data_IF_430292483116
#
_entry.id   IF_430292483116
#
_cell.length_a   1.000
_cell.length_b   1.000
_cell.length_c   1.000
_cell.angle_alpha   90.00
_cell.angle_beta   90.00
_cell.angle_gamma   90.00
#
_symmetry.space_group_name_H-M   'P 1'
#
loop_
_entity.id
_entity.type
_entity.pdbx_description
1 polymer ?
#
# COMPACT_ATOMS: atom_id res chain seq x y z
N UNK A 1 17.30 27.93 -15.01
CA UNK A 1 17.64 26.57 -15.44
C UNK A 1 16.92 25.60 -14.81
N UNK A 2 17.20 24.07 -15.97
CA UNK A 2 16.55 22.63 -15.22
C UNK A 2 17.17 22.13 -14.78
N UNK A 3 17.08 21.99 -13.44
CA UNK A 3 17.37 20.85 -11.86
C UNK A 3 17.94 19.97 -12.63
N UNK A 4 18.99 19.30 -12.13
CA UNK A 4 19.23 18.35 -12.22
C UNK A 4 18.46 16.97 -11.84
N UNK A 5 18.40 15.79 -12.45
CA UNK A 5 17.66 15.09 -12.12
C UNK A 5 18.17 14.12 -11.01
N UNK A 6 17.59 13.85 -9.99
CA UNK A 6 17.82 13.27 -8.92
C UNK A 6 18.37 11.89 -8.99
N UNK A 7 17.14 11.10 -10.11
CA UNK A 7 17.11 9.61 -10.06
C UNK A 7 18.01 9.62 -11.14
N UNK A 8 19.27 9.75 -10.83
CA UNK A 8 20.66 9.07 -11.41
C UNK A 8 21.78 8.82 -10.36
N UNK A 9 22.49 7.67 -10.41
CA UNK A 9 23.44 7.30 -10.00
C UNK A 9 24.39 8.27 -9.19
N UNK A 10 24.81 9.30 -10.37
CA UNK A 10 25.89 10.64 -10.27
C UNK A 10 25.22 11.31 -9.04
N UNK A 11 23.84 11.59 -9.39
CA UNK A 11 23.30 13.21 -8.61
C UNK A 11 22.86 12.28 -7.00
N UNK A 12 22.41 10.76 -7.18
CA UNK A 12 22.17 10.44 -6.01
C UNK A 12 23.47 9.93 -4.65
N UNK A 13 24.47 9.47 -6.10
CA UNK A 13 25.66 9.17 -4.90
C UNK A 13 26.19 10.83 -4.20
N UNK A 14 26.48 11.90 -5.11
CA UNK A 14 26.79 13.39 -4.72
C UNK A 14 25.76 13.48 -3.97
N UNK A 15 24.01 13.15 -3.18
CA UNK A 15 23.44 14.01 -2.42
C UNK A 15 23.99 12.94 -1.19
N UNK A 16 24.27 11.87 -1.61
CA UNK A 16 24.85 11.19 -0.37
C UNK A 16 25.73 11.23 0.61
N UNK A 17 26.91 11.91 -0.41
CA UNK A 17 27.95 12.50 0.47
C UNK A 17 28.38 13.68 0.42
N UNK A 18 27.34 14.52 -0.05
CA UNK A 18 27.36 15.84 0.90
C UNK A 18 26.50 15.99 1.41
N UNK A 19 25.81 14.95 2.25
CA UNK A 19 24.87 15.56 3.34
C UNK A 19 25.78 14.10 4.31
N UNK A 20 26.70 13.16 3.84
CA UNK A 20 27.12 12.64 5.13
C UNK A 20 25.86 11.47 5.26
N UNK A 21 25.24 10.84 4.45
CA UNK A 21 24.18 9.68 4.68
C UNK A 21 24.49 8.80 3.99
N UNK A 22 24.00 7.73 5.48
CA UNK A 22 24.00 6.13 4.98
C UNK A 22 22.82 5.96 5.00
N UNK A 23 21.97 5.05 3.94
CA UNK A 23 21.16 4.48 3.71
C UNK A 23 20.77 3.79 5.46
N UNK A 24 19.68 3.66 5.65
CA UNK A 24 19.54 3.31 7.14
C UNK A 24 18.54 1.70 6.72
N UNK A 25 19.22 0.46 7.13
CA UNK A 25 18.46 -0.68 7.33
C UNK A 25 17.35 -0.93 7.78
N UNK A 26 17.32 0.00 9.10
CA UNK A 26 16.21 -0.21 9.85
C UNK A 26 14.69 0.25 8.98
N UNK A 27 15.03 1.71 9.06
CA UNK A 27 14.22 2.25 7.69
C UNK A 27 14.25 1.56 6.40
N UNK A 28 14.81 0.32 6.03
CA UNK A 28 14.59 0.16 4.34
C UNK A 28 14.76 1.04 3.71
N UNK A 29 16.08 1.77 3.91
CA UNK A 29 16.02 2.72 2.54
C UNK A 29 17.02 2.53 0.98
N UNK A 30 15.89 2.37 0.60
CA UNK A 30 16.56 1.97 -0.74
C UNK A 30 16.10 3.35 -1.95
N UNK A 31 17.38 4.26 -2.23
CA UNK A 31 16.75 5.42 -2.98
C UNK A 31 17.10 4.67 -4.76
N UNK A 32 15.77 5.35 -5.12
CA UNK A 32 15.47 5.13 -7.03
C UNK A 32 16.31 5.61 -7.08
N UNK A 33 17.23 5.27 -8.37
CA UNK A 33 18.27 5.47 -9.46
C UNK A 33 17.68 5.67 -10.74
N UNK A 34 16.38 5.71 -10.87
CA UNK A 34 16.43 4.95 -12.37
C UNK A 34 15.32 6.14 -12.67
N UNK A 35 15.85 7.13 -13.51
CA UNK A 35 14.88 8.46 -14.15
C UNK A 35 13.68 7.89 -14.79
N UNK A 36 13.61 6.39 -15.44
CA UNK A 36 12.44 6.22 -16.48
C UNK A 36 11.12 5.70 -15.56
N UNK A 37 11.87 4.54 -14.66
CA UNK A 37 11.42 4.27 -13.45
C UNK A 37 10.23 4.96 -12.66
N UNK A 38 11.08 6.07 -12.44
CA UNK A 38 10.20 7.26 -11.56
C UNK A 38 9.23 8.17 -12.61
N UNK A 39 10.03 8.40 -13.90
CA UNK A 39 8.69 9.04 -15.08
C UNK A 39 7.15 8.16 -14.95
N UNK A 40 7.62 6.31 -15.08
CA UNK A 40 6.62 5.74 -15.25
C UNK A 40 5.71 5.72 -13.98
N UNK A 41 6.41 5.64 -12.71
CA UNK A 41 5.33 6.19 -11.60
C UNK A 41 4.79 7.12 -11.42
N UNK A 42 5.39 8.34 -11.96
CA UNK A 42 4.49 9.41 -11.53
C UNK A 42 3.30 9.54 -12.88
N UNK A 43 3.39 9.26 -13.97
CA UNK A 43 2.89 9.00 -15.45
C UNK A 43 1.17 7.66 -14.66
N UNK A 44 1.23 6.74 -14.15
CA UNK A 44 0.57 5.78 -13.44
C UNK A 44 0.07 6.80 -12.35
N UNK A 45 -0.05 7.25 -11.52
CA UNK A 45 -0.63 8.03 -10.69
C UNK A 45 -1.61 9.19 -11.41
N UNK A 46 -1.12 9.53 -12.97
CA UNK A 46 -2.38 10.16 -13.71
C UNK A 46 -2.38 11.45 -12.82
N UNK A 47 -1.90 12.28 -12.35
CA UNK A 47 -2.00 13.59 -12.00
C UNK A 47 -2.17 14.44 -12.82
N UNK A 48 -3.27 16.04 -12.49
CA UNK A 48 -3.44 16.57 -13.15
C UNK A 48 -2.49 17.85 -12.14
N UNK A 49 -2.18 19.29 -12.74
CA UNK A 49 -1.71 20.25 -12.64
C UNK A 49 -2.92 20.50 -10.93
N UNK A 50 -2.37 21.07 -9.88
CA UNK A 50 -3.06 21.53 -8.69
C UNK A 50 -4.06 20.11 -8.20
N UNK A 51 -3.45 18.90 -8.57
CA UNK A 51 -4.16 17.99 -7.94
C UNK A 51 -3.35 17.60 -6.59
N UNK A 52 -4.17 17.47 -5.54
CA UNK A 52 -3.58 16.74 -4.28
C UNK A 52 -3.37 15.26 -4.61
N UNK A 53 -1.60 15.20 -4.23
CA UNK A 53 -0.83 13.40 -4.09
C UNK A 53 0.05 13.98 -2.82
N UNK A 54 -0.05 12.32 -2.13
CA UNK A 54 0.28 12.14 -1.08
C UNK A 54 1.51 11.04 -1.31
N UNK A 55 3.03 11.53 -0.92
CA UNK A 55 3.93 10.99 -1.07
C UNK A 55 4.78 10.31 0.09
N UNK A 56 4.69 8.98 0.73
CA UNK A 56 5.08 8.54 1.66
C UNK A 56 6.99 8.18 1.63
N UNK A 57 7.41 8.67 2.22
CA UNK A 57 8.76 8.32 2.07
C UNK A 57 9.49 8.86 1.39
N UNK A 58 9.51 10.50 0.81
CA UNK A 58 9.93 10.73 0.04
C UNK A 58 11.75 10.11 -0.44
N UNK A 59 12.61 10.32 1.25
CA UNK A 59 13.85 9.92 0.87
C UNK A 59 14.93 11.11 0.79
N UNK A 60 15.54 11.23 -0.87
CA UNK A 60 15.98 12.68 -0.88
C UNK A 60 15.46 13.18 -2.00
N UNK A 61 13.85 12.63 -2.37
CA UNK A 61 13.33 13.44 -3.01
C UNK A 61 13.16 13.13 -4.32
N UNK A 62 13.76 11.76 -4.61
CA UNK A 62 13.74 11.57 -6.02
C UNK A 62 12.36 11.08 -6.62
N UNK A 63 11.51 10.60 -6.12
CA UNK A 63 9.86 10.41 -7.01
C UNK A 63 8.87 11.73 -6.77
N UNK A 64 9.50 12.78 -5.75
CA UNK A 64 9.04 13.63 -5.65
C UNK A 64 9.14 14.94 -6.37
N UNK A 65 10.35 15.01 -6.67
CA UNK A 65 10.63 15.29 -8.07
C UNK A 65 9.98 15.80 -9.44
N UNK A 66 9.74 13.94 -9.74
CA UNK A 66 8.95 13.85 -10.51
C UNK A 66 7.38 13.99 -10.26
N UNK A 67 6.98 13.94 -9.12
CA UNK A 67 5.65 14.30 -8.83
C UNK A 67 5.21 15.35 -8.85
N UNK A 68 6.70 16.66 -8.61
CA UNK A 68 6.03 18.06 -8.11
C UNK A 68 6.44 18.65 -9.66
N UNK A 69 7.17 17.85 -11.06
CA UNK A 69 7.15 18.40 -12.17
C UNK A 69 6.03 17.98 -12.88
N UNK A 70 4.37 17.30 -12.34
CA UNK A 70 3.95 17.18 -13.47
C UNK A 70 2.49 18.63 -12.87
N UNK A 71 3.06 19.29 -11.78
CA UNK A 71 2.36 20.40 -11.67
C UNK A 71 1.24 19.90 -10.47
N UNK A 72 1.28 18.89 -9.78
CA UNK A 72 0.55 18.10 -8.72
C UNK A 72 0.94 19.23 -7.52
N UNK A 73 -0.02 18.85 -6.54
CA UNK A 73 0.12 19.54 -5.07
C UNK A 73 0.67 18.52 -4.36
N UNK A 74 2.28 18.44 -4.08
CA UNK A 74 2.93 17.24 -3.44
C UNK A 74 2.53 17.35 -1.66
N UNK A 75 1.96 16.58 -1.13
CA UNK A 75 2.21 16.84 0.58
C UNK A 75 3.56 14.88 0.59
N UNK A 76 4.54 15.58 0.92
CA UNK A 76 5.66 14.37 1.14
C UNK A 76 5.92 14.32 2.82
N UNK A 77 5.66 12.89 3.40
CA UNK A 77 5.61 12.76 4.78
C UNK A 77 6.87 11.78 5.02
N UNK A 78 7.70 12.35 5.71
CA UNK A 78 8.72 11.71 6.45
C UNK A 78 9.25 11.31 7.69
N UNK A 79 9.60 10.40 8.16
CA UNK A 79 9.62 9.93 9.11
C UNK A 79 11.13 10.56 9.71
N UNK A 80 12.06 10.26 8.89
CA UNK A 80 13.52 10.00 9.17
C UNK A 80 13.97 11.86 9.22
N UNK A 81 13.98 12.09 10.15
CA UNK A 81 14.66 13.56 10.07
C UNK A 81 15.81 14.11 9.55
N UNK A 82 16.85 13.31 9.35
CA UNK A 82 18.03 13.50 8.75
C UNK A 82 18.09 14.03 7.38
N UNK A 83 16.91 13.53 6.73
CA UNK A 83 16.55 13.87 5.32
C UNK A 83 15.77 14.86 4.98
N UNK A 84 15.47 15.76 6.02
CA UNK A 84 14.90 17.07 6.03
C UNK A 84 15.66 18.19 5.31
N UNK A 85 17.06 18.53 6.11
CA UNK A 85 17.73 19.35 5.03
C UNK A 85 18.15 19.00 3.73
N UNK A 86 17.96 17.59 3.36
CA UNK A 86 18.62 17.05 2.14
C UNK A 86 16.95 17.40 1.38
N UNK A 87 15.68 17.24 1.89
CA UNK A 87 14.67 17.52 1.33
C UNK A 87 14.35 19.04 0.64
N UNK A 88 14.54 20.02 1.37
CA UNK A 88 14.95 21.66 1.52
C UNK A 88 15.65 21.82 0.94
N UNK A 89 17.37 21.42 0.15
CA UNK A 89 18.32 21.59 -0.70
C UNK A 89 17.51 20.71 -2.17
N UNK A 90 16.83 19.57 -2.51
CA UNK A 90 16.98 18.76 -3.56
C UNK A 90 15.64 19.22 -4.30
N UNK A 91 14.49 19.88 -2.98
CA UNK A 91 13.66 20.57 -3.27
C UNK A 91 13.00 21.75 -3.71
N UNK A 92 14.37 22.51 -3.80
CA UNK A 92 14.16 24.02 -3.75
C UNK A 92 13.82 24.64 -4.86
N UNK A 93 12.85 25.55 -4.31
CA UNK A 93 11.96 26.08 -6.36
C UNK A 93 11.21 24.91 -6.80
N UNK A 94 10.67 24.15 -5.97
CA UNK A 94 9.10 23.47 -6.23
C UNK A 94 8.24 24.06 -5.21
N UNK A 95 7.11 24.97 -5.28
CA UNK A 95 6.09 25.64 -4.88
C UNK A 95 5.44 24.92 -4.06
N UNK A 96 5.30 24.02 -5.34
CA UNK A 96 4.02 23.02 -5.30
C UNK A 96 4.37 21.76 -4.20
N UNK A 97 5.47 21.49 -3.36
CA UNK A 97 6.16 20.77 -2.48
C UNK A 97 5.66 21.13 -1.17
N UNK A 98 4.86 20.55 -0.15
CA UNK A 98 5.21 20.82 1.09
C UNK A 98 6.02 19.35 2.02
N UNK A 99 7.20 19.47 2.34
CA UNK A 99 7.26 18.54 3.49
C UNK A 99 6.73 18.50 4.57
N UNK A 100 6.29 17.35 5.14
CA UNK A 100 5.97 17.25 6.61
C UNK A 100 6.69 16.08 7.11
N UNK A 101 7.42 15.95 8.61
CA UNK A 101 8.08 15.40 9.40
C UNK A 101 7.20 14.77 10.55
N UNK A 102 6.48 13.33 10.17
CA UNK A 102 6.10 12.58 10.96
C UNK A 102 5.83 11.46 10.40
N UNK A 103 5.36 10.41 11.51
CA UNK A 103 5.19 9.13 11.02
C UNK A 103 3.45 9.14 10.48
N UNK A 104 3.67 8.27 9.52
CA UNK A 104 2.40 8.39 8.69
C UNK A 104 1.54 7.80 9.11
N UNK A 105 1.67 6.37 9.79
CA UNK A 105 0.97 6.21 10.87
C UNK A 105 -0.09 6.94 11.82
N UNK A 106 0.57 7.76 12.38
CA UNK A 106 0.20 8.56 13.38
C UNK A 106 -0.31 9.51 12.62
N UNK A 107 0.14 10.23 11.61
CA UNK A 107 -0.65 11.60 11.34
C UNK A 107 -1.95 10.88 10.74
N UNK A 108 -2.84 12.45 11.37
CA UNK A 108 -4.22 12.49 10.69
C UNK A 108 -3.71 12.87 8.93
N UNK A 109 -3.92 12.25 8.24
CA UNK A 109 -3.61 12.26 6.93
C UNK A 109 -4.61 12.91 6.27
N UNK A 110 -6.07 12.72 6.79
CA UNK A 110 -7.20 13.86 6.07
C UNK A 110 -7.18 15.00 6.12
N UNK A 111 -6.46 15.56 7.66
CA UNK A 111 -6.12 17.28 7.86
C UNK A 111 -5.09 17.22 6.94
N UNK A 112 -4.02 16.92 7.18
CA UNK A 112 -2.49 16.82 5.95
C UNK A 112 -3.31 17.14 4.76
N UNK A 113 -4.07 16.70 3.74
CA UNK A 113 -4.55 17.10 2.69
C UNK A 113 -5.83 18.07 2.69
N UNK A 114 -6.14 18.43 3.87
CA UNK A 114 -7.15 19.62 3.62
C UNK A 114 -8.18 19.34 3.90
N UNK A 115 -8.80 17.74 3.58
CA UNK A 115 -10.34 17.53 3.56
C UNK A 115 -10.57 16.59 2.14
N UNK A 116 -9.52 16.88 0.97
CA UNK A 116 -9.81 16.73 0.14
C UNK A 116 -9.53 15.94 -0.75
N UNK A 117 -10.04 15.30 -1.59
CA UNK A 117 -10.03 14.21 -2.72
C UNK A 117 -8.49 14.19 -2.99
N UNK A 118 -7.66 13.10 -2.86
CA UNK A 118 -6.10 12.98 -2.93
C UNK A 118 -5.63 11.45 -4.13
N UNK A 119 -4.42 11.76 -4.63
CA UNK A 119 -3.65 10.37 -4.90
C UNK A 119 -2.40 10.13 -4.27
N UNK A 120 -2.25 8.53 -3.62
CA UNK A 120 -0.85 8.19 -3.31
C UNK A 120 -0.20 7.88 -4.39
N UNK A 121 1.45 8.69 -4.09
CA UNK A 121 2.39 7.62 -4.82
C UNK A 121 3.48 7.61 -3.85
N UNK A 122 4.04 6.48 -3.72
CA UNK A 122 4.85 6.11 -2.52
C UNK A 122 6.17 5.05 -3.36
N UNK A 123 7.58 4.75 -2.50
CA UNK A 123 8.30 3.75 -3.01
C UNK A 123 8.13 3.64 -1.38
N UNK A 124 7.27 2.60 -0.96
CA UNK A 124 7.12 2.54 0.36
C UNK A 124 8.21 1.50 0.88
N UNK A 125 8.56 2.00 2.21
CA UNK A 125 9.70 1.20 2.86
C UNK A 125 9.23 -0.20 3.10
N UNK A 126 9.93 -1.21 3.00
CA UNK A 126 9.74 -2.90 3.02
C UNK A 126 9.30 -2.96 3.94
N UNK A 127 10.12 -3.36 5.23
CA UNK A 127 9.42 -3.53 6.54
C UNK A 127 8.46 -3.13 6.94
N UNK A 128 7.19 -2.04 6.74
CA UNK A 128 6.29 -1.57 6.91
C UNK A 128 5.54 -1.11 5.77
N UNK A 129 5.77 -1.73 4.15
CA UNK A 129 4.46 -1.38 3.80
C UNK A 129 2.95 -2.43 3.87
N UNK A 130 2.94 -3.33 4.75
CA UNK A 130 1.49 -3.56 5.15
C UNK A 130 0.85 -2.81 6.08
N UNK A 131 1.53 -2.47 6.50
CA UNK A 131 0.66 -1.52 7.97
C UNK A 131 0.56 -0.29 7.39
N UNK A 132 1.03 0.47 6.31
CA UNK A 132 0.36 1.78 5.40
C UNK A 132 -0.64 1.18 4.76
N UNK A 133 -0.34 0.22 4.11
CA UNK A 133 -1.39 -0.05 3.08
C UNK A 133 -2.49 -0.37 3.96
N UNK A 134 -2.74 -0.77 5.06
CA UNK A 134 -3.86 -0.89 5.47
C UNK A 134 -4.42 0.30 6.22
N UNK A 135 -3.44 1.54 6.73
CA UNK A 135 -3.63 2.46 7.26
C UNK A 135 -4.47 3.29 6.60
N UNK A 136 -4.11 3.46 4.97
CA UNK A 136 -4.64 3.85 4.08
C UNK A 136 -6.04 3.65 3.61
N UNK A 137 -6.32 2.14 3.91
CA UNK A 137 -7.44 1.79 3.33
C UNK A 137 -9.16 1.90 4.66
N UNK A 138 -8.13 1.80 5.90
CA UNK A 138 -9.17 1.48 6.89
C UNK A 138 -9.50 2.53 7.41
N UNK A 139 -8.78 3.80 6.96
CA UNK A 139 -9.05 5.26 7.45
C UNK A 139 -10.51 6.01 6.54
N UNK A 140 -11.26 5.35 6.04
CA UNK A 140 -12.00 5.67 4.70
C UNK A 140 -11.68 7.07 4.23
N UNK A 141 -10.64 7.42 3.74
CA UNK A 141 -9.74 8.60 3.40
C UNK A 141 -10.94 8.55 2.16
N UNK A 142 -10.65 10.18 1.69
CA UNK A 142 -11.40 10.69 0.23
C UNK A 142 -10.32 10.06 -0.67
N UNK A 143 -9.66 8.68 -0.81
CA UNK A 143 -8.45 8.13 -2.04
C UNK A 143 -8.78 8.01 -3.38
N UNK A 144 -8.39 8.30 -4.07
CA UNK A 144 -8.91 7.94 -5.75
C UNK A 144 -8.27 7.30 -5.75
N UNK A 145 -6.79 7.15 -6.28
CA UNK A 145 -5.62 6.07 -6.77
C UNK A 145 -4.58 5.98 -6.11
N UNK A 146 -4.05 4.89 -5.37
CA UNK A 146 -2.49 4.47 -4.95
C UNK A 146 -1.65 3.87 -5.89
N UNK A 147 -0.57 4.76 -6.54
CA UNK A 147 0.81 3.95 -6.99
C UNK A 147 1.53 3.59 -6.04
N UNK A 148 1.76 2.56 -5.88
CA UNK A 148 2.84 1.94 -4.63
C UNK A 148 4.28 0.95 -5.36
N UNK A 149 5.19 1.65 -5.09
CA UNK A 149 6.53 0.14 -5.40
C UNK A 149 6.05 -0.30 -4.03
N UNK A 150 6.17 -2.07 -4.37
CA UNK A 150 6.79 -2.54 -3.00
C UNK A 150 7.28 -3.69 -3.81
N UNK A 151 7.99 -4.83 -2.71
CA UNK A 151 8.41 -5.91 -3.02
C UNK A 151 7.23 -6.85 -3.83
N UNK A 152 8.41 -7.59 -4.97
CA UNK A 152 7.47 -7.97 -5.95
C UNK A 152 6.45 -8.96 -5.20
N UNK A 153 6.57 -9.97 -4.39
CA UNK A 153 6.43 -10.77 -3.56
C UNK A 153 4.76 -10.19 -2.97
N UNK A 154 5.24 -9.04 -2.02
CA UNK A 154 3.78 -8.51 -1.64
C UNK A 154 2.86 -7.88 -2.83
N UNK A 155 3.34 -7.23 -3.96
CA UNK A 155 2.53 -6.55 -5.11
C UNK A 155 1.70 -8.36 -5.61
N UNK A 156 2.32 -9.57 -5.61
CA UNK A 156 1.70 -10.77 -6.28
C UNK A 156 0.60 -11.09 -5.19
N UNK A 157 0.85 -10.73 -3.69
CA UNK A 157 0.21 -10.84 -2.67
C UNK A 157 -1.19 -9.96 -2.85
N UNK A 158 -1.00 -8.96 -3.40
CA UNK A 158 -1.86 -7.85 -3.64
C UNK A 158 -2.83 -8.28 -4.42
N UNK A 159 -1.98 -8.67 -5.79
CA UNK A 159 -3.44 -9.16 -6.82
C UNK A 159 -3.31 -10.18 -6.66
N UNK A 160 -3.34 -11.47 -6.08
CA UNK A 160 -3.57 -12.71 -5.58
C UNK A 160 -4.75 -12.93 -5.89
N UNK A 161 -5.48 -13.89 -6.44
CA UNK A 161 -6.63 -14.72 -7.21
C UNK A 161 -6.88 -15.89 -5.75
N UNK A 162 -7.94 -15.83 -5.57
CA UNK A 162 -8.71 -17.05 -4.51
C UNK A 162 -7.71 -18.63 -5.12
N UNK A 163 -7.40 -19.17 -3.89
CA UNK A 163 -6.71 -20.69 -4.10
C UNK A 163 -5.76 -20.97 -4.65
N UNK A 164 -4.42 -19.61 -4.37
CA UNK A 164 -3.28 -19.22 -4.59
C UNK A 164 -2.46 -19.72 -3.45
N UNK A 165 -1.35 -19.66 -3.60
CA UNK A 165 -0.25 -19.61 -1.97
C UNK A 165 -0.17 -17.93 -1.52
N UNK A 166 -0.20 -17.06 -2.85
CA UNK A 166 -0.28 -15.84 -2.21
C UNK A 166 -1.27 -14.93 -1.73
N UNK A 167 -2.30 -15.62 -2.07
CA UNK A 167 -4.14 -15.15 -1.84
C UNK A 167 -3.69 -14.92 0.01
N UNK A 168 -4.47 -14.04 0.18
CA UNK A 168 -4.65 -13.62 1.91
C UNK A 168 -4.88 -12.55 2.14
N UNK A 169 -5.00 -12.07 3.57
CA UNK A 169 -6.15 -11.00 4.07
C UNK A 169 -6.00 -9.49 3.27
N UNK A 170 -4.60 -9.36 3.17
CA UNK A 170 -3.73 -8.40 2.09
C UNK A 170 -4.50 -8.36 0.60
N UNK A 171 -4.88 -9.64 0.04
CA UNK A 171 -5.51 -9.41 -0.84
C UNK A 171 -7.01 -9.36 -1.18
N UNK A 172 -7.92 -10.06 -0.12
CA UNK A 172 -9.08 -9.62 0.16
C UNK A 172 -9.11 -7.77 0.33
N UNK A 173 -8.13 -7.64 1.53
CA UNK A 173 -8.50 -6.40 1.79
C UNK A 173 -8.55 -5.26 0.66
N UNK A 174 -7.52 -5.32 0.08
CA UNK A 174 -6.59 -4.66 -1.49
C UNK A 174 -8.08 -5.05 -2.16
N UNK A 175 -8.38 -5.75 -2.63
CA UNK A 175 -9.78 -6.36 -3.65
C UNK A 175 -11.25 -5.53 -3.29
N UNK A 176 -11.40 -5.37 -1.99
CA UNK A 176 -12.75 -5.17 -1.29
C UNK A 176 -12.80 -3.54 -1.38
N UNK A 177 -11.56 -2.96 -1.57
CA UNK A 177 -11.44 -1.57 -1.68
C UNK A 177 -10.90 -0.84 -2.81
N UNK A 178 -10.26 -1.71 -3.71
CA UNK A 178 -9.36 -1.06 -4.83
C UNK A 178 -9.53 -2.19 -6.06
N UNK A 179 -9.40 -1.87 -6.83
CA UNK A 179 -9.03 -2.61 -8.17
C UNK A 179 -7.37 -2.53 -8.36
N UNK A 180 -6.47 -3.70 -7.64
CA UNK A 180 -5.28 -3.29 -7.61
C UNK A 180 -4.45 -4.08 -9.24
N UNK A 181 -3.82 -3.87 -9.91
CA UNK A 181 -3.11 -4.56 -11.07
C UNK A 181 -1.01 -4.21 -11.33
N UNK A 182 -0.74 -5.12 -11.23
CA UNK A 182 0.83 -5.01 -11.34
C UNK A 182 0.83 -4.21 -12.66
N UNK A 183 1.64 -2.92 -12.67
CA UNK A 183 2.02 -1.86 -13.47
C UNK A 183 3.24 -2.45 -14.33
N UNK A 184 4.59 -2.22 -13.13
CA UNK A 184 5.66 -3.10 -14.30
C UNK A 184 6.61 -3.56 -12.72
N UNK A 185 7.85 -4.57 -13.70
CA UNK A 185 8.65 -4.66 -12.15
C UNK A 185 9.84 -3.96 -11.99
N UNK A 186 10.12 -3.67 -11.12
CA UNK A 186 11.49 -2.66 -10.61
C UNK A 186 12.86 -4.00 -10.95
N UNK A 187 13.48 -3.64 -11.28
CA UNK A 187 15.22 -5.11 -11.02
C UNK A 187 15.64 -4.02 -9.86
N UNK A 188 16.40 -4.51 -8.92
CA UNK A 188 17.73 -4.14 -8.01
C UNK A 188 18.28 -3.10 -8.28
N UNK A 189 18.71 -3.64 -9.57
CA UNK A 189 19.50 -2.20 -10.00
C UNK A 189 19.35 -1.31 -10.22
N UNK A 190 18.06 -0.61 -10.34
CA UNK A 190 17.42 0.36 -9.93
C UNK A 190 17.61 1.28 -8.61
N UNK A 191 18.05 0.75 -7.64
CA UNK A 191 18.16 0.94 -6.75
C UNK A 191 19.84 1.36 -5.54
N UNK A 192 20.08 2.28 -5.04
CA UNK A 192 20.72 2.49 -3.87
C UNK A 192 20.80 2.63 -2.85
N UNK A 193 21.34 1.79 -1.57
CA UNK A 193 21.84 0.51 -2.19
C UNK A 193 20.70 -0.23 -2.59
N UNK A 194 21.44 -1.60 -2.51
CA UNK A 194 20.63 -2.56 -3.88
C UNK A 194 19.55 -3.58 -3.31
N UNK A 195 18.29 -3.24 -3.25
CA UNK A 195 17.91 -4.78 -2.67
C UNK A 195 18.06 -6.17 -2.61
N UNK A 196 17.91 -7.29 -2.11
CA UNK A 196 18.31 -8.26 -2.37
C UNK A 196 16.87 -8.82 -3.07
N UNK A 197 15.45 -8.09 -3.52
CA UNK A 197 15.04 -8.98 -4.39
C UNK A 197 13.98 -7.93 -5.20
N UNK A 198 13.47 -8.14 -6.20
CA UNK A 198 12.42 -7.67 -7.47
C UNK A 198 11.65 -6.58 -6.26
N UNK A 199 11.04 -5.66 -7.24
CA UNK A 199 10.35 -4.66 -6.62
C UNK A 199 9.59 -4.68 -7.83
N UNK A 200 8.00 -4.33 -7.35
CA UNK A 200 7.04 -4.00 -8.52
C UNK A 200 6.00 -2.95 -8.13
N UNK A 201 5.68 -2.31 -9.12
CA UNK A 201 4.75 -0.82 -8.79
C UNK A 201 3.73 -1.86 -8.88
N UNK A 202 2.85 -1.08 -8.36
CA UNK A 202 1.30 -1.87 -8.10
C UNK A 202 0.54 -0.20 -8.30
N UNK A 203 -0.57 -0.46 -9.38
CA UNK A 203 -2.12 0.83 -9.53
C UNK A 203 -3.09 0.00 -8.49
N UNK A 204 -3.54 0.82 -7.53
CA UNK A 204 -4.52 0.17 -6.82
C UNK A 204 -5.65 1.60 -7.48
N UNK A 205 -6.56 1.40 -8.02
CA UNK A 205 -8.37 2.53 -8.30
C UNK A 205 -8.93 2.22 -7.38
N UNK A 206 -9.27 3.05 -6.25
CA UNK A 206 -10.36 3.31 -5.52
C UNK A 206 -11.47 2.70 -6.03
N UNK A 207 -12.13 1.86 -5.74
CA UNK A 207 -13.72 1.40 -5.90
C UNK A 207 -14.82 2.54 -5.05
N UNK A 208 -15.81 3.02 -5.83
CA UNK A 208 -16.80 3.97 -6.03
C UNK A 208 -17.81 3.19 -4.58
N UNK A 209 -18.32 2.01 -5.19
CA UNK A 209 -18.93 1.32 -3.83
C UNK A 209 -18.08 -0.33 -3.90
N UNK A 210 -18.37 -1.11 -2.69
CA UNK A 210 -17.83 -2.65 -2.18
C UNK A 210 -18.10 -3.48 -3.30
N UNK A 211 -17.24 -4.42 -3.96
CA UNK A 211 -17.83 -5.61 -4.82
C UNK A 211 -18.80 -6.60 -4.47
N UNK A 212 -18.71 -6.73 -2.93
CA UNK A 212 -20.03 -7.53 -2.53
C UNK A 212 -20.70 -6.61 -1.68
N UNK A 213 -21.98 -6.87 -1.37
CA UNK A 213 -22.77 -6.47 -0.22
C UNK A 213 -22.55 -6.89 1.13
N UNK A 214 -22.55 -6.17 1.90
CA UNK A 214 -21.96 -6.94 3.22
C UNK A 214 -22.95 -6.06 4.24
N UNK A 215 -23.45 -6.70 5.55
CA UNK A 215 -24.12 -6.00 6.09
C UNK A 215 -23.30 -5.42 7.93
N UNK A 216 -22.09 -5.70 7.59
CA UNK A 216 -20.88 -5.14 8.64
C UNK A 216 -19.52 -5.47 8.26
N UNK A 217 -18.85 -4.37 8.20
CA UNK A 217 -17.40 -4.00 7.02
C UNK A 217 -16.49 -4.60 8.68
N UNK A 218 -16.80 -4.76 9.79
CA UNK A 218 -15.88 -4.90 10.71
C UNK A 218 -16.18 -6.46 11.17
N UNK A 219 -17.38 -6.82 11.15
CA UNK A 219 -17.35 -8.02 11.01
C UNK A 219 -16.65 -8.98 10.02
N UNK A 220 -16.80 -8.31 8.26
CA UNK A 220 -16.57 -8.69 7.59
C UNK A 220 -14.73 -8.94 7.84
N UNK A 221 -14.16 -8.12 8.11
CA UNK A 221 -12.55 -7.97 8.25
C UNK A 221 -12.22 -9.24 9.46
N UNK A 222 -13.01 -8.88 10.53
CA UNK A 222 -12.68 -10.40 11.42
C UNK A 222 -12.53 -11.64 10.93
N UNK A 223 -13.84 -11.88 10.05
CA UNK A 223 -13.94 -13.31 8.95
C UNK A 223 -12.74 -13.45 8.74
N UNK A 224 -12.41 -12.57 7.54
CA UNK A 224 -11.22 -12.91 6.98
C UNK A 224 -9.99 -12.81 7.98
N UNK A 225 -9.90 -12.07 8.68
CA UNK A 225 -8.52 -12.45 9.87
C UNK A 225 -8.43 -14.08 10.57
N UNK A 226 -9.89 -14.20 10.85
CA UNK A 226 -9.99 -15.60 11.35
C UNK A 226 -9.68 -16.76 10.26
N UNK A 227 -10.16 -16.49 8.85
CA UNK A 227 -9.59 -17.53 8.32
C UNK A 227 -8.61 -17.85 7.90
N UNK A 228 -7.60 -16.63 7.85
CA UNK A 228 -5.95 -16.86 7.70
C UNK A 228 -5.42 -16.80 8.55
N UNK A 229 -5.98 -16.83 9.76
CA UNK A 229 -5.61 -16.99 10.52
C UNK A 229 -4.48 -18.45 10.99
N UNK A 230 -5.15 -19.43 10.59
CA UNK A 230 -4.52 -20.62 10.68
C UNK A 230 -4.37 -21.55 9.19
N UNK A 231 -3.44 -20.93 8.69
CA UNK A 231 -3.53 -21.29 6.97
C UNK A 231 -3.07 -22.73 6.63
N UNK A 232 -2.68 -23.48 7.31
CA UNK A 232 -2.81 -25.26 6.81
C UNK A 232 -4.19 -25.89 7.31
N UNK A 233 -4.53 -25.22 7.90
CA UNK A 233 -6.03 -25.81 8.67
C UNK A 233 -7.08 -25.65 8.18
N UNK A 234 -8.59 -26.29 8.17
CA UNK A 234 -9.49 -26.04 7.36
C UNK A 234 -10.52 -25.47 8.27
N UNK A 235 -11.30 -24.43 7.19
CA UNK A 235 -11.82 -23.53 7.89
C UNK A 235 -12.83 -23.27 9.01
N UNK A 236 -13.58 -24.81 8.94
CA UNK A 236 -14.24 -24.70 10.63
C UNK A 236 -12.95 -24.66 11.78
N UNK A 237 -11.91 -24.85 11.46
CA UNK A 237 -10.85 -24.82 12.61
C UNK A 237 -10.67 -23.38 12.76
N UNK A 238 -10.28 -23.02 11.42
CA UNK A 238 -9.88 -21.34 11.68
C UNK A 238 -11.12 -20.57 12.23
N UNK A 239 -12.00 -20.63 12.15
CA UNK A 239 -13.07 -19.61 12.47
C UNK A 239 -13.53 -20.10 14.18
N UNK A 240 -12.94 -20.68 14.68
CA UNK A 240 -12.98 -21.05 16.33
C UNK A 240 -11.97 -19.77 17.18
N UNK A 241 -11.25 -19.22 15.97
CA UNK A 241 -10.93 -17.72 16.75
C UNK A 241 -11.96 -16.80 16.85
N UNK A 242 -12.67 -16.95 16.28
CA UNK A 242 -14.03 -15.82 16.44
C UNK A 242 -14.79 -16.01 18.14
N UNK A 243 -14.51 -16.88 18.56
CA UNK A 243 -14.69 -17.09 20.13
C UNK A 243 -16.24 -18.24 19.89
N UNK A 244 -16.67 -19.11 18.36
CA UNK A 244 -17.50 -20.04 18.35
C UNK A 244 -16.74 -21.21 18.19
N UNK A 245 -17.70 -22.35 18.61
CA UNK A 245 -17.80 -23.78 19.38
C UNK A 245 -17.88 -24.45 17.98
N UNK A 246 -16.97 -25.82 17.56
CA UNK A 246 -16.90 -26.66 16.35
C UNK A 246 -18.17 -26.72 15.70
N UNK A 247 -19.48 -26.86 16.26
CA UNK A 247 -21.06 -27.30 15.96
C UNK A 247 -21.08 -26.35 15.40
N UNK A 248 -21.38 -24.96 15.88
CA UNK A 248 -21.69 -23.68 15.30
C UNK A 248 -20.89 -23.16 14.30
N UNK A 249 -19.05 -22.99 14.35
CA UNK A 249 -19.03 -23.07 13.29
C UNK A 249 -18.82 -23.70 11.62
N UNK A 250 -19.21 -25.69 11.81
CA UNK A 250 -19.90 -26.15 10.70
C UNK A 250 -21.58 -25.20 10.24
N UNK A 251 -22.45 -25.59 11.44
CA UNK A 251 -23.69 -24.30 11.00
C UNK A 251 -23.85 -23.23 9.84
N UNK A 252 -22.79 -22.90 10.76
CA UNK A 252 -22.51 -21.20 9.55
C UNK A 252 -21.58 -21.41 8.45
N UNK A 253 -21.13 -22.42 8.23
CA UNK A 253 -20.51 -22.61 6.81
C UNK A 253 -21.52 -23.33 6.13
N UNK A 254 -22.29 -23.99 6.38
CA UNK A 254 -23.07 -24.76 5.71
C UNK A 254 -24.64 -23.96 5.55
N UNK A 255 -24.88 -22.54 6.31
CA UNK A 255 -25.56 -21.54 5.99
C UNK A 255 -25.27 -20.61 5.52
N UNK A 256 -23.86 -20.31 5.24
CA UNK A 256 -23.20 -19.78 3.81
C UNK A 256 -23.30 -20.14 2.65
N UNK A 257 -23.00 -21.41 2.96
CA UNK A 257 -23.27 -21.93 1.16
C UNK A 257 -21.84 -22.80 1.15
N UNK A 258 -20.75 -23.27 2.31
CA UNK A 258 -19.50 -22.93 1.74
C UNK A 258 -19.04 -24.39 3.12
N UNK A 259 -18.60 -25.11 1.79
CA UNK A 259 -18.11 -26.46 2.22
C UNK A 259 -16.89 -26.66 3.51
N UNK A 260 -17.37 -27.30 4.88
CA UNK A 260 -16.28 -26.78 6.10
C UNK A 260 -14.55 -27.01 5.68
N UNK A 261 -15.27 -27.86 4.41
CA UNK A 261 -13.28 -28.89 4.40
C UNK A 261 -12.32 -28.15 3.66
N UNK A 262 -12.97 -26.56 3.01
CA UNK A 262 -12.17 -25.35 2.30
C UNK A 262 -11.49 -25.01 3.36
N UNK A 263 -10.32 -24.22 2.55
CA UNK A 263 -9.20 -23.82 3.79
C UNK A 263 -9.34 -21.75 3.14
N UNK A 264 -9.58 -20.89 4.49
CA UNK A 264 -9.43 -19.67 3.94
C UNK A 264 -8.83 -18.76 2.47
N UNK A 265 -7.87 -19.52 2.07
CA UNK A 265 -6.82 -19.06 1.13
C UNK A 265 -8.38 -19.60 -0.64
N UNK A 266 -9.23 -20.49 -0.54
CA UNK A 266 -9.90 -20.62 -1.32
C UNK A 266 -11.15 -19.83 -1.44
N UNK A 267 -11.52 -18.72 -0.72
CA UNK A 267 -12.62 -17.99 -0.42
C UNK A 267 -12.82 -17.23 -1.67
N UNK A 268 -13.78 -16.83 -2.04
CA UNK A 268 -13.94 -15.30 -2.71
C UNK A 268 -14.29 -14.24 -1.93
N UNK A 269 -14.14 -13.05 -2.35
CA UNK A 269 -14.60 -11.81 -1.62
C UNK A 269 -16.44 -12.47 -1.37
N UNK A 270 -17.23 -12.81 -2.69
CA UNK A 270 -18.37 -13.16 -2.71
C UNK A 270 -18.51 -14.03 -1.01
N UNK A 271 -18.12 -15.30 -1.30
CA UNK A 271 -17.37 -16.13 0.17
C UNK A 271 -17.33 -15.41 1.58
N UNK A 272 -17.07 -14.57 1.15
CA UNK A 272 -16.14 -14.08 2.82
C UNK A 272 -17.64 -12.87 3.15
N UNK A 273 -18.14 -12.28 2.00
CA UNK A 273 -19.72 -11.62 2.07
C UNK A 273 -20.87 -12.82 2.71
N UNK A 274 -20.83 -14.06 2.00
CA UNK A 274 -21.72 -14.73 2.94
C UNK A 274 -21.91 -15.06 4.01
N UNK A 275 -20.65 -15.21 4.12
CA UNK A 275 -20.15 -15.30 5.68
C UNK A 275 -20.47 -14.44 6.57
N UNK A 276 -20.35 -13.36 6.22
CA UNK A 276 -20.32 -11.75 7.18
C UNK A 276 -21.98 -11.81 7.66
N UNK A 277 -22.70 -11.83 6.00
CA UNK A 277 -24.23 -11.88 6.23
C UNK A 277 -25.27 -13.16 6.98
N UNK A 278 -24.52 -14.09 7.04
CA UNK A 278 -25.23 -15.20 7.87
C UNK A 278 -24.68 -15.52 9.67
N UNK A 279 -24.13 -14.72 9.94
CA UNK A 279 -23.44 -15.13 11.32
C UNK A 279 -24.45 -14.53 12.30
N UNK A 280 -25.16 -13.72 12.26
CA UNK A 280 -26.35 -13.36 13.38
C UNK A 280 -27.34 -14.92 13.18
N UNK A 281 -27.38 -15.61 12.03
CA UNK A 281 -28.00 -16.77 12.52
C UNK A 281 -27.69 -17.59 13.39
N UNK A 282 -26.60 -17.85 13.77
CA UNK A 282 -26.15 -18.94 14.45
C UNK A 282 -25.64 -18.18 16.17
N UNK A 283 -25.85 -17.09 16.13
CA UNK A 283 -25.97 -16.25 18.04
C UNK A 283 -27.27 -16.66 18.57
#
# INVERSE_FOLDING_TARGET
MKKPVIATPEVTNYILRRFNLHADKKLGQNFLIDEDIVRRIAAAAELAPGEPVLEVGPGIGTLTQALAETGADVTAVELDKRLLPVLEKTLEGYENVRVINADVLELDINSAMGGKTFKVAANLPYYITTPIIFAMLEKKLPLERMVIMVQKEVAERITAAPGGKDYGALSVAMQYYTEPEIAFIVPPSSFIPRPSVDSAVVVCKNRTAPPVEICDEKLFFRVVKAAFSLRRKMLSNALKNMGIVSQQAQEWLNLAGIDPKRRGETLSLQDFANLTNTFEKIK
#
